data_IF_459633415802
#
_entry.id   IF_459633415802
#
_cell.length_a   1.000
_cell.length_b   1.000
_cell.length_c   1.000
_cell.angle_alpha   90.00
_cell.angle_beta   90.00
_cell.angle_gamma   90.00
#
_symmetry.space_group_name_H-M   'P 1'
#
loop_
_entity.id
_entity.type
_entity.pdbx_description
1 polymer ?
#
# COMPACT_ATOMS: atom_id res chain seq x y z
N UNK A 1 6.77 -18.69 -4.37
CA UNK A 1 5.87 -17.55 -3.18
C UNK A 1 5.05 -16.19 -3.76
N UNK A 2 6.30 -15.30 -4.18
CA UNK A 2 4.98 -13.84 -4.66
C UNK A 2 4.80 -13.90 -6.03
N UNK A 3 4.65 -15.16 -6.77
CA UNK A 3 3.73 -15.08 -7.76
C UNK A 3 2.67 -16.14 -7.50
N UNK A 4 2.56 -16.72 -6.29
CA UNK A 4 1.44 -17.49 -6.36
C UNK A 4 -0.02 -16.71 -5.37
N UNK A 5 1.05 -15.78 -4.44
CA UNK A 5 0.49 -15.14 -3.69
C UNK A 5 -0.29 -13.94 -4.73
N UNK A 6 0.41 -12.91 -5.69
CA UNK A 6 -0.20 -12.64 -6.89
C UNK A 6 -1.17 -13.60 -7.55
N UNK A 7 -1.09 -14.43 -7.93
CA UNK A 7 -2.38 -14.97 -8.65
C UNK A 7 -3.36 -15.20 -7.53
N UNK A 8 -3.03 -15.69 -6.87
CA UNK A 8 -4.66 -15.51 -5.72
C UNK A 8 -4.84 -14.46 -5.22
N UNK A 9 -4.44 -13.44 -5.24
CA UNK A 9 -5.36 -11.96 -5.40
C UNK A 9 -5.81 -11.40 -6.52
N UNK A 10 -5.32 -11.81 -7.31
CA UNK A 10 -6.25 -12.23 -8.62
C UNK A 10 -7.41 -12.47 -8.58
N UNK A 11 -7.63 -13.74 -8.31
CA UNK A 11 -8.74 -14.77 -8.05
C UNK A 11 -9.56 -14.47 -7.31
N UNK A 12 -9.94 -13.30 -6.15
CA UNK A 12 -10.45 -13.00 -5.07
C UNK A 12 -11.78 -12.35 -5.52
N UNK A 13 -12.83 -12.76 -5.74
CA UNK A 13 -13.93 -11.50 -5.70
C UNK A 13 -14.24 -10.12 -4.07
N UNK A 14 -13.68 -9.79 -4.38
CA UNK A 14 -13.63 -8.41 -2.93
C UNK A 14 -14.72 -7.70 -3.56
N UNK A 15 -15.98 -7.35 -2.16
CA UNK A 15 -17.06 -6.11 -2.52
C UNK A 15 -16.12 -4.89 -1.65
N UNK A 16 -15.41 -4.08 -2.13
CA UNK A 16 -15.05 -3.25 -2.09
C UNK A 16 -15.31 -1.79 -0.88
N UNK A 17 -17.14 -2.16 -0.90
CA UNK A 17 -17.66 -1.54 0.02
C UNK A 17 -17.30 -2.12 1.43
N UNK A 18 -17.28 -3.25 1.76
CA UNK A 18 -16.77 -4.17 2.86
C UNK A 18 -15.97 -3.11 4.02
N UNK A 19 -16.08 -3.33 5.64
CA UNK A 19 -15.22 -1.91 6.38
C UNK A 19 -13.81 -3.11 6.54
N UNK A 20 -13.62 -4.86 6.05
CA UNK A 20 -12.57 -5.18 6.37
C UNK A 20 -12.82 -6.63 5.36
N UNK A 21 -11.63 -6.90 5.11
CA UNK A 21 -11.49 -8.08 4.52
C UNK A 21 -11.09 -9.46 5.16
N UNK A 22 -12.18 -10.62 5.42
CA UNK A 22 -11.96 -11.33 5.78
C UNK A 22 -12.08 -13.16 4.88
N UNK A 23 -10.72 -13.42 4.58
CA UNK A 23 -10.37 -14.33 2.95
C UNK A 23 -10.24 -15.52 3.78
N UNK A 24 -10.86 -16.53 3.52
CA UNK A 24 -10.67 -18.56 3.71
C UNK A 24 -9.88 -18.44 2.27
N UNK A 25 -8.41 -19.12 1.98
CA UNK A 25 -7.79 -19.14 0.77
C UNK A 25 -7.18 -20.60 0.65
N UNK A 26 -7.27 -20.87 0.00
CA UNK A 26 -6.75 -22.53 -0.54
C UNK A 26 -4.98 -22.56 -0.07
N UNK A 27 -4.60 -21.31 -0.40
CA UNK A 27 -2.73 -21.07 -0.36
C UNK A 27 -2.29 -21.55 1.35
N UNK A 28 -1.13 -22.37 1.22
CA UNK A 28 -0.59 -22.53 2.23
C UNK A 28 -0.30 -21.62 3.05
N UNK A 29 -0.27 -21.85 4.41
CA UNK A 29 -0.60 -21.21 5.92
C UNK A 29 0.80 -20.08 6.03
N UNK A 30 1.92 -20.89 5.43
CA UNK A 30 2.85 -19.58 5.73
C UNK A 30 2.83 -18.56 4.29
N UNK A 31 1.80 -18.54 3.27
CA UNK A 31 1.83 -17.62 2.59
C UNK A 31 0.71 -16.78 2.84
N UNK A 32 -0.18 -16.79 3.67
CA UNK A 32 -1.43 -15.99 3.94
C UNK A 32 -0.70 -14.47 4.72
N UNK A 33 0.32 -13.90 5.25
CA UNK A 33 0.59 -13.21 5.46
C UNK A 33 1.20 -12.07 4.42
N UNK A 34 1.71 -13.13 3.07
CA UNK A 34 1.79 -12.31 1.98
C UNK A 34 0.99 -11.68 1.17
N UNK A 35 -0.25 -12.79 1.10
CA UNK A 35 -1.80 -12.30 0.73
C UNK A 35 -2.49 -11.02 1.31
N UNK A 36 -2.34 -11.18 2.86
CA UNK A 36 -2.84 -10.43 3.38
C UNK A 36 -2.18 -8.69 3.30
N UNK A 37 -0.78 -8.70 3.32
CA UNK A 37 -0.22 -7.25 3.11
C UNK A 37 -0.68 -7.16 1.25
N UNK A 38 -0.74 -7.92 0.47
CA UNK A 38 -0.94 -7.33 -0.89
C UNK A 38 -2.14 -6.90 -1.38
N UNK A 39 -3.16 -7.42 -0.80
CA UNK A 39 -4.73 -7.01 -0.67
C UNK A 39 -4.65 -5.49 0.59
N UNK A 40 -4.06 -5.76 1.55
CA UNK A 40 -4.07 -4.23 2.63
C UNK A 40 -3.38 -3.35 1.53
N UNK A 41 -2.54 -3.46 0.83
CA UNK A 41 -1.66 -2.50 -0.26
C UNK A 41 -2.70 -1.94 -1.10
N UNK A 42 -3.56 -2.80 -1.76
CA UNK A 42 -4.72 -2.32 -3.17
C UNK A 42 -5.65 -1.50 -2.22
N UNK A 43 -6.50 -1.85 -1.42
CA UNK A 43 -7.57 -1.65 -0.80
C UNK A 43 -7.60 -0.35 0.56
N UNK A 44 -6.53 -0.61 1.60
CA UNK A 44 -6.81 -0.11 2.60
C UNK A 44 -7.06 -0.10 4.15
N UNK A 45 -7.55 -1.28 3.50
CA UNK A 45 -8.55 -1.78 4.23
C UNK A 45 -8.24 -3.03 5.61
N UNK A 46 -8.52 -3.02 6.86
CA UNK A 46 -7.92 -4.73 7.56
C UNK A 46 -8.42 -5.85 6.74
N UNK A 47 -7.27 -6.63 6.57
CA UNK A 47 -7.42 -8.17 6.04
C UNK A 47 -6.85 -9.17 7.22
N UNK A 48 -7.87 -9.55 7.19
CA UNK A 48 -7.57 -11.23 7.98
C UNK A 48 -7.35 -12.41 6.51
N UNK A 49 -6.55 -13.25 6.42
CA UNK A 49 -6.15 -14.35 5.54
C UNK A 49 -6.15 -15.64 6.36
N UNK A 50 -7.10 -16.81 6.31
CA UNK A 50 -6.78 -17.88 6.49
C UNK A 50 -6.85 -19.06 5.88
N UNK A 51 -5.93 -19.88 6.27
CA UNK A 51 -5.66 -21.32 5.25
C UNK A 51 -6.22 -22.30 6.09
N UNK A 52 -6.40 -23.44 5.81
CA UNK A 52 -6.48 -24.53 6.60
C UNK A 52 -5.45 -25.34 7.02
N UNK A 53 -4.98 -25.17 8.66
CA UNK A 53 -3.59 -25.70 9.23
C UNK A 53 -3.30 -26.84 8.61
N UNK A 54 -1.82 -26.94 8.12
CA UNK A 54 -1.45 -28.26 7.63
C UNK A 54 -1.71 -29.66 8.04
N UNK A 55 -2.01 -30.53 7.81
CA UNK A 55 -2.42 -32.43 8.83
C UNK A 55 -3.60 -31.89 9.90
N UNK A 56 -4.39 -30.77 9.53
CA UNK A 56 -5.77 -30.63 10.47
C UNK A 56 -6.56 -30.24 9.57
N UNK A 57 -8.17 -30.77 9.72
CA UNK A 57 -9.03 -30.13 8.35
C UNK A 57 -9.92 -29.20 9.12
N UNK A 58 -9.73 -28.93 10.54
CA UNK A 58 -10.64 -28.21 11.41
C UNK A 58 -9.95 -27.12 12.23
N UNK A 59 -9.09 -26.72 12.12
CA UNK A 59 -8.25 -25.49 12.09
C UNK A 59 -8.14 -24.66 11.21
N UNK A 60 -7.92 -23.40 11.40
CA UNK A 60 -7.30 -22.72 10.48
C UNK A 60 -6.27 -21.46 11.31
N UNK A 61 -5.61 -21.26 10.49
CA UNK A 61 -4.34 -20.62 10.16
C UNK A 61 -4.58 -19.22 10.14
N UNK A 62 -4.59 -18.10 10.60
CA UNK A 62 -4.78 -16.31 10.08
C UNK A 62 -3.49 -15.90 10.09
N UNK A 63 -3.54 -14.58 8.93
CA UNK A 63 -2.73 -14.15 9.46
C UNK A 63 -3.40 -12.57 8.94
N UNK A 64 -3.27 -11.56 9.69
CA UNK A 64 -3.67 -10.29 9.84
C UNK A 64 -2.73 -9.06 9.68
N UNK A 65 -3.34 -8.52 8.67
CA UNK A 65 -2.72 -7.12 8.79
C UNK A 65 -3.34 -5.91 8.34
N UNK A 66 -3.13 -4.73 9.05
CA UNK A 66 -4.32 -3.64 9.19
C UNK A 66 -3.32 -2.63 8.91
N UNK A 67 -4.41 -1.63 8.64
CA UNK A 67 -3.91 -0.02 8.06
C UNK A 67 -3.35 0.70 9.56
N UNK A 68 -2.87 1.48 9.08
CA UNK A 68 -2.42 2.96 10.54
C UNK A 68 -3.70 2.86 10.93
N UNK A 69 -3.75 3.53 12.51
CA UNK A 69 -5.07 3.39 13.04
C UNK A 69 -5.62 2.21 13.15
N UNK A 70 -6.00 1.22 12.71
CA UNK A 70 -6.43 -0.11 13.16
C UNK A 70 -5.69 -1.19 14.39
N UNK A 71 -5.91 -0.95 15.39
CA UNK A 71 -5.82 -1.83 16.76
C UNK A 71 -5.83 -3.48 16.29
N UNK A 72 -5.19 -4.24 16.29
CA UNK A 72 -5.48 -5.80 15.55
C UNK A 72 -5.69 -6.27 17.06
N UNK A 73 -4.78 -6.14 18.09
CA UNK A 73 -5.13 -6.68 19.54
C UNK A 73 -5.62 -5.81 19.71
N UNK A 74 -6.00 -4.72 19.77
CA UNK A 74 -7.77 -4.21 20.53
C UNK A 74 -8.98 -5.23 19.93
N UNK A 75 -8.95 -5.44 18.60
CA UNK A 75 -10.24 -5.92 18.05
C UNK A 75 -10.22 -7.35 18.12
N UNK A 76 -9.07 -8.31 18.90
CA UNK A 76 -8.67 -9.25 19.44
C UNK A 76 -9.71 -9.77 20.69
N UNK A 77 -9.09 -8.61 21.92
CA UNK A 77 -9.83 -8.74 22.63
C UNK A 77 -11.38 -8.19 22.86
N UNK A 78 -12.20 -7.61 21.81
CA UNK A 78 -13.07 -7.17 21.57
C UNK A 78 -14.28 -8.18 21.37
N UNK A 79 -13.85 -9.32 20.09
CA UNK A 79 -14.35 -10.65 19.38
C UNK A 79 -14.46 -11.41 20.83
N UNK A 80 -15.76 -12.53 20.69
CA UNK A 80 -16.24 -13.45 21.13
C UNK A 80 -15.30 -15.11 21.35
N UNK A 81 -14.54 -14.29 20.09
CA UNK A 81 -13.77 -15.70 19.43
C UNK A 81 -13.13 -16.35 20.37
N UNK A 82 -13.31 -17.36 20.56
CA UNK A 82 -12.60 -18.80 21.21
C UNK A 82 -11.34 -18.90 20.41
N UNK A 83 -10.10 -18.06 20.27
CA UNK A 83 -8.98 -18.11 19.67
C UNK A 83 -8.02 -19.43 20.08
N UNK A 84 -8.01 -20.37 19.53
CA UNK A 84 -6.79 -20.99 20.17
C UNK A 84 -5.28 -21.26 20.12
N UNK A 85 -5.34 -20.53 19.19
CA UNK A 85 -3.69 -18.72 19.36
C UNK A 85 -3.97 -17.53 19.17
N UNK A 86 -3.59 -16.56 19.81
CA UNK A 86 -3.29 -14.98 19.18
C UNK A 86 -2.35 -14.73 19.56
N UNK A 87 -1.56 -13.64 18.99
CA UNK A 87 -0.56 -13.09 18.99
C UNK A 87 -0.22 -11.94 18.02
N UNK A 88 0.88 -11.16 18.35
CA UNK A 88 1.08 -9.91 17.21
C UNK A 88 1.68 -8.64 17.95
N UNK A 89 1.27 -7.73 16.92
CA UNK A 89 1.08 -6.16 17.38
C UNK A 89 0.07 -5.28 16.18
N UNK A 90 0.03 -4.24 16.88
CA UNK A 90 -0.61 -3.08 16.73
C UNK A 90 -1.80 -3.31 15.51
N UNK A 91 -0.45 -3.55 13.74
CA UNK A 91 -0.90 -3.66 12.57
C UNK A 91 -0.47 -4.94 12.18
N UNK A 92 -0.63 -6.27 12.68
CA UNK A 92 -0.06 -7.34 12.27
C UNK A 92 -0.13 -8.11 13.63
N UNK A 93 -0.79 -9.86 13.22
CA UNK A 93 -1.09 -10.58 14.12
C UNK A 93 -1.13 -11.97 13.57
N UNK A 94 -0.90 -12.73 14.00
CA UNK A 94 -1.27 -14.51 13.79
C UNK A 94 -2.24 -14.81 15.23
N UNK A 95 -3.25 -15.14 14.23
CA UNK A 95 -4.38 -16.58 15.15
C UNK A 95 -4.37 -17.92 14.61
N UNK A 96 -5.02 -18.84 15.19
CA UNK A 96 -5.98 -19.86 15.10
C UNK A 96 -7.49 -20.06 15.89
N UNK A 97 -8.13 -20.66 14.60
CA UNK A 97 -9.77 -20.67 15.03
C UNK A 97 -10.03 -21.97 14.73
N UNK A 98 -11.17 -22.36 15.26
CA UNK A 98 -12.14 -23.61 14.35
C UNK A 98 -12.54 -23.01 13.09
N UNK A 99 -12.30 -23.88 12.29
CA UNK A 99 -13.17 -23.89 11.07
C UNK A 99 -14.84 -23.52 11.26
N UNK A 100 -15.16 -24.15 12.11
CA UNK A 100 -16.30 -23.69 12.30
C UNK A 100 -16.90 -21.93 13.14
N UNK A 101 -15.64 -21.65 13.72
CA UNK A 101 -15.39 -20.31 13.68
C UNK A 101 -15.28 -18.91 13.15
N UNK A 102 -14.87 -19.36 11.81
CA UNK A 102 -14.60 -18.47 10.72
C UNK A 102 -15.72 -17.70 10.51
N UNK A 103 -17.18 -17.77 10.29
CA UNK A 103 -18.44 -16.97 10.06
C UNK A 103 -18.45 -15.84 10.76
N UNK A 104 -18.27 -16.36 12.38
CA UNK A 104 -18.03 -15.62 13.49
C UNK A 104 -17.32 -14.69 13.22
N UNK A 105 -15.74 -14.58 13.44
CA UNK A 105 -14.65 -14.15 12.82
C UNK A 105 -15.02 -12.60 12.28
N UNK A 106 -15.36 -13.44 10.60
CA UNK A 106 -15.52 -12.62 9.92
C UNK A 106 -16.61 -11.12 10.09
N UNK A 107 -17.82 -11.83 10.60
CA UNK A 107 -18.95 -10.73 11.29
C UNK A 107 -18.34 -9.51 12.12
N UNK A 108 -17.11 -10.06 13.61
CA UNK A 108 -17.23 -9.31 14.43
C UNK A 108 -16.11 -8.78 14.00
N UNK A 109 -14.94 -8.92 13.27
CA UNK A 109 -13.92 -7.90 12.49
C UNK A 109 -14.30 -7.20 11.88
N UNK A 110 -15.06 -7.60 10.99
CA UNK A 110 -15.87 -6.41 10.42
C UNK A 110 -16.98 -5.20 10.94
N UNK A 111 -18.02 -5.71 11.96
CA UNK A 111 -18.51 -4.96 13.20
C UNK A 111 -17.30 -3.80 13.47
N UNK A 112 -16.05 -4.81 14.07
CA UNK A 112 -15.18 -3.05 14.79
C UNK A 112 -14.32 -3.05 13.70
N UNK A 113 -14.44 -2.88 12.34
CA UNK A 113 -13.60 -2.29 11.74
C UNK A 113 -14.69 -1.15 10.81
N UNK A 114 -15.72 -1.01 11.56
CA UNK A 114 -17.17 -0.36 11.07
C UNK A 114 -17.34 0.88 12.26
N UNK A 115 -17.16 -0.06 13.35
CA UNK A 115 -17.27 1.14 14.53
C UNK A 115 -16.15 1.75 15.18
N UNK A 116 -15.13 1.70 14.78
CA UNK A 116 -13.96 2.41 14.52
C UNK A 116 -13.19 2.65 13.05
N UNK A 117 -14.07 3.62 12.51
CA UNK A 117 -13.29 4.36 11.53
C UNK A 117 -11.69 4.59 11.29
N UNK A 118 -11.22 3.68 10.90
CA UNK A 118 -9.74 3.85 11.18
C UNK A 118 -9.71 4.68 9.36
N UNK A 119 -9.92 6.28 9.31
CA UNK A 119 -9.42 6.87 8.55
C UNK A 119 -7.84 6.34 8.04
N UNK A 120 -7.73 6.05 6.63
CA UNK A 120 -6.71 5.50 6.20
C UNK A 120 -5.60 7.04 6.28
N UNK A 121 -5.28 6.95 7.05
CA UNK A 121 -4.11 8.25 6.98
C UNK A 121 -3.89 9.14 6.13
N UNK A 122 -4.37 10.34 5.29
CA UNK A 122 -4.08 11.21 4.47
C UNK A 122 -2.41 11.15 3.99
N UNK A 123 -2.14 10.48 3.23
CA UNK A 123 -0.69 10.80 2.56
C UNK A 123 -0.55 12.09 2.68
N UNK A 124 0.40 12.15 3.64
CA UNK A 124 0.85 13.74 3.55
C UNK A 124 1.36 14.04 2.63
N UNK A 125 1.32 15.24 1.73
CA UNK A 125 2.20 15.15 0.73
C UNK A 125 2.59 16.86 0.95
N UNK A 126 3.50 17.14 0.81
CA UNK A 126 4.09 18.45 0.77
C UNK A 126 3.85 19.86 -0.87
N UNK A 127 2.95 20.47 -0.73
CA UNK A 127 3.07 21.63 -2.22
C UNK A 127 4.44 21.69 -2.60
N UNK A 128 4.83 21.68 -3.94
CA UNK A 128 6.27 21.71 -4.52
C UNK A 128 6.00 22.47 -5.80
N UNK A 129 6.05 23.51 -5.63
CA UNK A 129 6.27 24.56 -6.68
C UNK A 129 7.55 23.62 -7.91
N UNK A 130 6.47 23.90 -9.42
CA UNK A 130 7.27 23.56 -10.44
C UNK A 130 9.04 23.90 -10.77
N UNK A 131 8.89 25.19 -9.86
CA UNK A 131 9.93 25.55 -10.25
C UNK A 131 11.36 25.50 -8.50
N UNK A 132 10.39 24.53 -7.84
CA UNK A 132 11.43 24.30 -6.87
C UNK A 132 11.86 22.58 -6.83
N UNK A 133 11.41 22.32 -8.31
CA UNK A 133 11.91 20.65 -8.58
C UNK A 133 13.98 21.18 -8.78
N UNK A 134 14.13 21.44 -8.11
CA UNK A 134 15.89 21.62 -8.52
C UNK A 134 16.89 20.95 -7.70
N UNK A 135 18.15 21.03 -7.46
CA UNK A 135 19.07 20.37 -6.66
C UNK A 135 19.34 21.22 -5.31
N UNK A 136 18.75 22.64 -5.29
CA UNK A 136 18.92 23.37 -4.01
C UNK A 136 17.96 22.91 -2.85
N UNK A 137 17.15 22.48 -3.32
CA UNK A 137 15.85 21.94 -2.50
C UNK A 137 16.33 20.32 -2.59
N UNK A 138 16.66 19.72 -3.48
CA UNK A 138 17.06 18.54 -2.82
C UNK A 138 18.34 18.50 -2.18
N UNK A 139 19.24 18.90 -2.16
CA UNK A 139 20.33 19.56 -1.00
C UNK A 139 19.53 19.65 0.79
N UNK A 140 18.82 20.82 0.35
CA UNK A 140 18.06 21.27 1.88
C UNK A 140 17.30 20.02 2.04
N UNK A 141 16.53 18.78 1.45
CA UNK A 141 16.33 18.26 1.86
C UNK A 141 16.93 16.92 2.81
N UNK A 142 17.73 17.20 1.58
CA UNK A 142 18.86 16.12 2.29
C UNK A 142 19.58 16.05 4.17
N UNK A 143 19.16 17.66 4.47
CA UNK A 143 20.00 17.84 6.09
C UNK A 143 19.30 17.55 6.76
N UNK A 144 18.06 16.85 6.66
CA UNK A 144 16.73 16.08 7.43
C UNK A 144 17.26 15.07 7.55
N UNK A 145 18.09 14.00 6.48
CA UNK A 145 18.15 12.57 6.85
C UNK A 145 19.11 12.38 8.11
N UNK A 146 18.80 10.86 8.59
CA UNK A 146 18.72 10.10 7.35
C UNK A 146 17.06 9.49 7.80
N UNK A 147 16.11 9.14 6.36
CA UNK A 147 15.23 8.94 6.05
C UNK A 147 14.76 6.90 6.54
N UNK A 148 13.90 6.81 6.62
CA UNK A 148 13.90 5.11 7.23
C UNK A 148 12.02 4.92 7.17
N UNK A 149 12.37 4.11 8.26
CA UNK A 149 10.69 3.15 8.83
C UNK A 149 9.22 4.41 9.96
N UNK A 150 10.83 5.15 10.68
CA UNK A 150 10.12 5.83 11.83
C UNK A 150 10.39 7.28 11.35
N UNK A 151 10.98 7.58 10.28
CA UNK A 151 11.25 9.23 9.28
C UNK A 151 10.93 9.10 8.09
N UNK A 152 9.66 8.79 7.51
CA UNK A 152 9.53 8.59 6.04
C UNK A 152 10.50 9.95 5.47
N UNK A 153 10.26 9.88 3.91
CA UNK A 153 11.05 10.67 3.16
C UNK A 153 9.69 11.79 2.51
N UNK A 154 9.93 12.87 2.82
CA UNK A 154 8.39 13.79 2.27
C UNK A 154 8.27 13.15 0.62
N UNK A 155 6.81 13.37 1.10
CA UNK A 155 6.22 13.53 -0.88
C UNK A 155 5.59 14.79 -0.67
N UNK A 156 6.24 15.00 -2.40
CA UNK A 156 5.53 16.33 -2.79
C UNK A 156 4.70 16.28 -3.58
N UNK A 157 3.51 17.37 -3.45
CA UNK A 157 2.35 17.50 -4.27
C UNK A 157 3.41 18.41 -5.78
N UNK A 158 2.80 18.74 -6.82
CA UNK A 158 3.24 18.82 -8.07
C UNK A 158 1.69 19.18 -8.88
N UNK A 159 1.60 20.17 -8.68
CA UNK A 159 -0.01 20.71 -9.32
C UNK A 159 0.25 21.63 -10.51
N UNK A 160 -1.02 21.17 -11.50
CA UNK A 160 -1.16 21.79 -12.84
C UNK A 160 -0.36 21.51 -13.94
N UNK A 161 0.36 20.17 -13.98
CA UNK A 161 0.76 19.83 -14.91
C UNK A 161 0.29 19.64 -16.30
N UNK A 162 0.60 20.27 -17.47
CA UNK A 162 0.23 19.85 -18.65
C UNK A 162 0.20 18.35 -18.98
N UNK A 163 -0.39 17.61 -19.21
CA UNK A 163 -0.10 16.12 -20.08
C UNK A 163 0.41 16.13 -21.06
N UNK A 164 -0.02 16.79 -21.95
CA UNK A 164 0.56 17.11 -23.09
C UNK A 164 1.89 17.21 -23.34
N UNK A 165 3.01 17.65 -22.06
CA UNK A 165 4.05 17.88 -22.25
C UNK A 165 4.90 16.91 -21.37
N UNK A 166 4.46 15.56 -21.28
CA UNK A 166 4.47 14.14 -21.10
C UNK A 166 5.23 13.35 -21.82
N UNK A 167 6.22 12.92 -21.70
CA UNK A 167 7.08 11.44 -22.54
C UNK A 167 6.56 10.45 -22.11
N UNK A 168 6.54 9.36 -22.72
CA UNK A 168 6.90 7.91 -22.42
C UNK A 168 7.29 6.86 -22.74
N UNK A 169 7.67 6.32 -22.15
CA UNK A 169 9.07 4.76 -22.30
C UNK A 169 8.70 3.60 -22.68
N UNK A 170 8.91 2.76 -22.91
CA UNK A 170 8.74 1.39 -23.24
C UNK A 170 7.18 1.67 -23.90
N UNK A 171 7.15 2.29 -24.67
CA UNK A 171 6.08 1.86 -25.80
C UNK A 171 4.52 2.70 -24.66
N UNK A 172 4.55 3.58 -24.48
CA UNK A 172 3.37 4.42 -23.18
C UNK A 172 3.27 4.01 -21.93
N UNK A 173 4.39 2.89 -21.71
CA UNK A 173 4.35 2.44 -20.07
C UNK A 173 4.93 3.29 -19.00
N UNK A 174 5.15 3.80 -18.65
CA UNK A 174 6.35 4.87 -18.16
C UNK A 174 6.45 6.28 -18.71
N UNK A 175 6.03 7.31 -17.59
CA UNK A 175 6.16 8.45 -17.71
C UNK A 175 7.50 9.02 -17.57
N UNK A 176 8.51 10.43 -18.22
CA UNK A 176 8.84 10.51 -18.08
C UNK A 176 8.85 12.21 -18.47
N UNK A 177 9.38 13.34 -17.51
CA UNK A 177 9.50 14.17 -18.00
C UNK A 177 10.67 15.24 -17.79
N UNK A 178 11.04 16.19 -18.68
CA UNK A 178 12.41 16.97 -17.86
C UNK A 178 11.32 18.42 -17.42
N UNK A 179 11.96 18.78 -16.30
CA UNK A 179 11.46 19.66 -15.72
C UNK A 179 12.58 20.50 -15.01
N UNK A 180 13.42 21.99 -15.57
CA UNK A 180 14.36 22.44 -15.07
C UNK A 180 15.71 21.16 -15.39
N UNK A 181 16.07 20.53 -14.33
CA UNK A 181 17.54 20.31 -13.77
C UNK A 181 17.28 18.75 -13.77
N UNK A 182 15.93 18.62 -13.23
CA UNK A 182 15.40 17.40 -12.85
C UNK A 182 14.72 16.64 -13.99
N UNK A 183 14.84 15.51 -13.74
CA UNK A 183 14.03 14.60 -14.12
C UNK A 183 12.47 14.19 -13.53
N UNK A 184 11.38 14.12 -13.73
CA UNK A 184 10.64 13.26 -13.32
C UNK A 184 10.21 12.03 -14.01
N UNK A 185 9.72 11.17 -13.12
CA UNK A 185 9.90 9.71 -13.51
C UNK A 185 8.91 9.22 -12.76
N UNK A 186 7.60 8.05 -13.78
CA UNK A 186 6.95 7.05 -13.04
C UNK A 186 7.14 5.84 -13.77
N UNK A 187 7.01 4.54 -13.25
CA UNK A 187 6.85 3.38 -13.19
C UNK A 187 5.24 2.79 -13.28
N UNK A 188 4.56 3.47 -12.84
CA UNK A 188 2.76 3.26 -12.29
C UNK A 188 1.69 4.18 -13.71
N UNK A 189 2.46 5.02 -13.99
CA UNK A 189 2.02 6.04 -15.21
C UNK A 189 1.70 5.52 -16.56
N UNK A 190 1.36 5.51 -17.16
CA UNK A 190 1.25 4.96 -18.67
C UNK A 190 0.44 6.28 -19.39
N UNK A 191 0.62 6.25 -20.79
CA UNK A 191 0.10 7.32 -21.06
C UNK A 191 -1.35 7.14 -21.56
N UNK A 192 -2.31 6.28 -21.09
CA UNK A 192 -4.10 6.42 -21.25
C UNK A 192 -3.96 7.20 -19.33
N UNK A 193 -3.38 7.44 -18.97
CA UNK A 193 -3.48 7.73 -17.49
C UNK A 193 -3.87 9.17 -17.16
N UNK A 194 -3.81 9.96 -18.22
CA UNK A 194 -4.41 11.01 -18.41
C UNK A 194 -5.27 11.74 -19.37
N UNK A 195 -6.49 12.53 -19.28
CA UNK A 195 -7.48 13.54 -19.74
C UNK A 195 -6.33 14.54 -20.39
N UNK A 196 -5.99 14.83 -21.44
CA UNK A 196 -5.37 15.68 -21.99
C UNK A 196 -5.65 17.26 -21.86
N UNK A 197 -6.77 16.85 -21.72
CA UNK A 197 -7.91 18.30 -21.53
C UNK A 197 -7.78 19.10 -20.26
N UNK A 198 -7.48 17.69 -19.31
CA UNK A 198 -7.68 18.64 -18.30
C UNK A 198 -5.66 18.52 -17.54
N UNK A 199 -5.53 19.30 -15.87
CA UNK A 199 -4.06 19.78 -16.30
C UNK A 199 -4.11 18.08 -14.94
N UNK A 200 -3.21 17.40 -14.77
CA UNK A 200 -2.22 16.36 -13.87
C UNK A 200 -2.02 17.37 -12.54
N UNK A 201 -2.27 16.61 -11.90
CA UNK A 201 -1.77 16.68 -10.39
C UNK A 201 -0.79 15.20 -10.21
N UNK A 202 0.51 15.14 -9.80
CA UNK A 202 1.36 14.47 -9.60
C UNK A 202 2.07 14.62 -7.95
N UNK A 203 1.98 12.79 -7.48
CA UNK A 203 2.44 12.65 -6.27
C UNK A 203 3.61 12.05 -6.04
N UNK A 204 5.13 12.63 -5.86
CA UNK A 204 6.29 12.02 -5.80
C UNK A 204 7.27 12.49 -5.04
N UNK A 205 8.56 12.32 -5.00
CA UNK A 205 9.63 12.06 -3.85
C UNK A 205 10.84 12.16 -4.97
N UNK A 206 11.61 13.10 -4.46
CA UNK A 206 13.64 13.35 -4.79
C UNK A 206 13.93 11.75 -4.95
N UNK A 207 14.86 11.85 -5.64
CA UNK A 207 15.40 10.76 -5.60
C UNK A 207 16.76 11.35 -6.55
N UNK A 208 18.36 11.07 -5.99
CA UNK A 208 19.45 11.30 -6.55
C UNK A 208 19.97 9.68 -7.24
N UNK A 209 19.96 9.72 -8.91
CA UNK A 209 20.36 8.68 -9.31
C UNK A 209 22.08 8.67 -10.22
N UNK A 210 22.67 7.51 -9.77
CA UNK A 210 23.80 7.61 -9.87
C UNK A 210 24.52 7.40 -10.94
N UNK A 211 24.61 6.87 -12.42
CA UNK A 211 24.52 6.68 -13.68
C UNK A 211 26.26 6.52 -14.42
N UNK A 212 26.70 5.90 -14.21
CA UNK A 212 28.22 5.95 -15.24
C UNK A 212 29.10 7.39 -14.33
N UNK A 213 28.88 7.55 -13.24
CA UNK A 213 29.70 8.36 -12.53
C UNK A 213 28.86 9.64 -12.60
N UNK A 214 27.89 9.94 -13.31
CA UNK A 214 27.12 11.15 -13.57
C UNK A 214 25.81 10.98 -12.18
N UNK A 215 25.71 12.28 -11.47
CA UNK A 215 24.62 12.43 -10.74
C UNK A 215 23.14 12.95 -11.51
N UNK A 216 22.25 12.20 -11.70
CA UNK A 216 20.77 13.31 -12.17
C UNK A 216 19.82 13.04 -11.05
N UNK A 217 19.31 14.16 -10.95
CA UNK A 217 18.19 14.30 -9.91
C UNK A 217 16.48 13.95 -10.23
N UNK A 218 16.09 12.77 -9.85
CA UNK A 218 14.77 12.92 -10.38
C UNK A 218 13.85 12.83 -9.70
N UNK A 219 12.43 13.24 -10.02
CA UNK A 219 11.36 13.02 -9.02
C UNK A 219 10.79 11.68 -9.11
N UNK A 220 11.02 10.94 -8.53
CA UNK A 220 10.00 9.30 -8.64
C UNK A 220 8.75 9.69 -8.44
N UNK A 221 8.04 9.70 -9.24
CA UNK A 221 6.65 9.38 -9.22
C UNK A 221 5.94 8.48 -9.14
N UNK A 222 4.59 8.67 -7.63
CA UNK A 222 4.52 6.92 -7.45
C UNK A 222 2.55 7.14 -7.84
N UNK A 223 2.40 7.99 -8.02
CA UNK A 223 0.87 8.56 -8.22
C UNK A 223 0.40 9.51 -9.08
N UNK A 224 -0.71 9.34 -9.66
CA UNK A 224 -1.38 10.69 -10.13
C UNK A 224 -2.34 10.67 -9.42
N UNK A 225 -3.44 12.31 -9.67
CA UNK A 225 -4.55 12.51 -8.49
C UNK A 225 -5.55 12.86 -9.48
#
# INVERSE_FOLDING_TARGET
RRAIAKEAASKLEINVEEPSFSILSDIPEGLNGLLASKVLGLYQKPVAVFSKKDGTNDVLIGSIRAPEGFDVMDAFEKMSISFLTKGGHTLAAGCSIKENDFPLFKKEFAFYALKNKFLPKKERTIPLALGEVNEKTYRFLRTFAPFGEGFKAPRFLLTGLDPKTFTYMKGGKYLSMLLGEARILSFTISEDSFDLSEKANLVGSFRENVFHGKRNLELLVEKAL
#
